data_IF_364497289742
#
_entry.id   IF_364497289742
#
_cell.length_a   1.000
_cell.length_b   1.000
_cell.length_c   1.000
_cell.angle_alpha   90.00
_cell.angle_beta   90.00
_cell.angle_gamma   90.00
#
_symmetry.space_group_name_H-M   'P 1'
#
loop_
_entity.id
_entity.type
_entity.pdbx_description
1 polymer ?
#
# COMPACT_ATOMS: atom_id res chain seq x y z
N UNK A 1 -9.43 -11.97 -19.60
CA UNK A 1 -8.26 -12.46 -18.20
C UNK A 1 -6.94 -13.64 -19.23
N UNK A 2 -5.88 -13.39 -18.61
CA UNK A 2 -4.65 -14.18 -19.61
C UNK A 2 -4.52 -15.09 -18.78
N UNK A 3 -4.37 -16.41 -19.37
CA UNK A 3 -3.62 -17.81 -18.88
C UNK A 3 -3.47 -17.74 -17.38
N UNK A 4 -2.09 -17.07 -17.47
CA UNK A 4 -1.30 -16.91 -16.61
C UNK A 4 -2.08 -16.22 -15.13
N UNK A 5 -2.96 -15.46 -15.29
CA UNK A 5 -3.69 -14.56 -14.35
C UNK A 5 -4.91 -15.81 -13.99
N UNK A 6 -5.67 -16.66 -14.45
CA UNK A 6 -6.18 -17.81 -14.06
C UNK A 6 -5.41 -19.09 -13.80
N UNK A 7 -4.36 -19.30 -13.77
CA UNK A 7 -3.67 -20.25 -13.27
C UNK A 7 -3.05 -19.98 -11.98
N UNK A 8 -2.78 -18.39 -11.99
CA UNK A 8 -2.41 -17.79 -10.41
C UNK A 8 -3.24 -18.16 -9.36
N UNK A 9 -4.66 -17.36 -9.76
CA UNK A 9 -5.79 -17.62 -8.62
C UNK A 9 -6.17 -18.98 -8.65
N UNK A 10 -5.90 -20.51 -9.42
CA UNK A 10 -6.16 -21.55 -8.91
C UNK A 10 -5.19 -21.79 -7.99
N UNK A 11 -3.99 -21.71 -8.78
CA UNK A 11 -3.00 -21.90 -7.36
C UNK A 11 -2.88 -21.39 -6.14
N UNK A 12 -3.56 -19.91 -6.04
CA UNK A 12 -3.56 -18.92 -4.80
C UNK A 12 -4.77 -19.65 -3.90
N UNK A 13 -5.58 -20.21 -4.59
CA UNK A 13 -6.91 -20.40 -3.93
C UNK A 13 -6.86 -22.38 -3.35
N UNK A 14 -5.86 -23.54 -4.18
CA UNK A 14 -5.80 -24.67 -4.35
C UNK A 14 -4.29 -24.99 -3.72
N UNK A 15 -3.51 -24.44 -4.21
CA UNK A 15 -1.77 -24.90 -3.54
C UNK A 15 -1.17 -23.58 -3.44
N UNK A 16 -1.22 -22.93 -2.41
CA UNK A 16 -0.92 -21.79 -1.82
C UNK A 16 0.76 -21.50 -1.67
N UNK A 17 1.31 -23.09 -1.02
CA UNK A 17 2.75 -23.41 -1.24
C UNK A 17 3.18 -23.59 -2.46
N UNK A 18 2.99 -23.58 -3.56
CA UNK A 18 3.03 -23.59 -4.90
C UNK A 18 2.78 -22.38 -5.38
N UNK A 19 1.95 -21.22 -5.04
CA UNK A 19 2.25 -19.84 -5.38
C UNK A 19 2.70 -18.99 -5.08
N UNK A 20 3.25 -18.95 -3.43
CA UNK A 20 3.91 -17.91 -2.88
C UNK A 20 5.22 -17.66 -3.59
N UNK A 21 6.03 -18.92 -3.94
CA UNK A 21 7.38 -19.20 -4.22
C UNK A 21 7.37 -18.05 -5.66
N UNK A 22 6.51 -18.58 -7.03
CA UNK A 22 6.15 -18.22 -7.90
C UNK A 22 6.14 -16.50 -8.09
N UNK A 23 4.74 -16.31 -7.31
CA UNK A 23 4.47 -14.98 -7.20
C UNK A 23 5.63 -14.14 -6.24
N UNK A 24 6.41 -14.76 -5.59
CA UNK A 24 7.62 -14.03 -4.99
C UNK A 24 8.61 -13.49 -6.03
N UNK A 25 8.84 -15.04 -6.91
CA UNK A 25 9.80 -14.34 -8.01
C UNK A 25 9.42 -13.17 -9.07
N UNK A 26 8.13 -13.15 -9.34
CA UNK A 26 7.30 -12.61 -10.25
C UNK A 26 7.32 -11.30 -9.37
N UNK A 27 7.18 -10.70 -8.19
CA UNK A 27 7.03 -9.28 -8.00
C UNK A 27 7.96 -8.91 -7.71
N UNK A 28 9.17 -9.76 -7.27
CA UNK A 28 10.51 -9.03 -7.42
C UNK A 28 11.48 -8.70 -8.41
N UNK A 29 10.91 -9.23 -9.68
CA UNK A 29 11.39 -8.92 -11.34
C UNK A 29 10.73 -7.74 -11.17
N UNK A 30 8.58 -7.52 -11.09
CA UNK A 30 8.40 -6.33 -11.35
C UNK A 30 8.40 -5.31 -10.91
N UNK A 31 8.69 -5.32 -9.80
CA UNK A 31 9.15 -4.31 -8.79
C UNK A 31 10.49 -3.94 -8.57
N UNK A 32 11.50 -4.73 -8.82
CA UNK A 32 12.73 -4.26 -8.88
C UNK A 32 13.13 -2.48 -8.67
N UNK A 33 12.62 -1.75 -8.97
CA UNK A 33 12.94 -0.33 -8.97
C UNK A 33 12.34 -0.13 -7.51
N UNK A 34 11.07 -0.11 -7.21
CA UNK A 34 10.79 0.29 -5.92
C UNK A 34 11.61 -0.18 -5.03
N UNK A 35 11.75 -1.88 -5.06
CA UNK A 35 12.23 -2.41 -4.04
C UNK A 35 13.86 -2.01 -3.96
N UNK A 36 14.16 -1.45 -4.91
CA UNK A 36 15.65 -0.76 -4.82
C UNK A 36 15.21 0.35 -4.12
N UNK A 37 14.27 1.52 -4.73
CA UNK A 37 14.13 2.41 -3.90
C UNK A 37 13.94 2.53 -1.95
N UNK A 38 13.34 1.58 -1.73
CA UNK A 38 13.38 0.79 -0.51
C UNK A 38 14.17 0.59 0.27
N UNK A 39 15.25 0.13 -0.20
CA UNK A 39 16.70 -0.10 0.00
C UNK A 39 16.86 0.95 0.32
N UNK A 40 17.35 1.99 -0.66
CA UNK A 40 18.05 3.20 -0.29
C UNK A 40 17.63 4.50 0.59
N UNK A 41 16.27 4.20 1.21
CA UNK A 41 15.73 5.08 1.85
C UNK A 41 14.63 4.56 3.23
N UNK A 42 14.91 3.32 3.38
CA UNK A 42 14.60 2.53 4.71
C UNK A 42 16.41 2.06 5.36
N UNK A 43 16.18 2.68 6.61
CA UNK A 43 17.32 2.47 7.49
C UNK A 43 17.06 0.93 8.69
N UNK A 44 18.25 0.72 9.16
CA UNK A 44 17.99 0.15 10.41
C UNK A 44 17.58 0.91 11.32
N UNK A 45 16.45 0.38 12.09
CA UNK A 45 15.83 0.68 13.33
C UNK A 45 15.11 1.67 13.01
N UNK A 46 14.31 1.80 11.64
CA UNK A 46 12.96 2.33 10.97
C UNK A 46 11.85 2.25 11.91
N UNK A 47 10.85 2.72 11.87
CA UNK A 47 9.62 2.25 11.95
C UNK A 47 9.16 2.80 10.22
N UNK A 48 8.22 1.53 9.94
CA UNK A 48 7.59 1.37 8.55
C UNK A 48 6.55 1.12 9.10
N UNK A 49 5.36 1.97 8.21
CA UNK A 49 3.74 1.14 7.76
C UNK A 49 4.09 0.63 6.41
N UNK A 50 3.23 -0.40 6.25
CA UNK A 50 2.91 -1.76 5.29
C UNK A 50 1.95 -1.64 5.17
N UNK A 51 1.15 -0.63 4.55
CA UNK A 51 -0.70 -0.49 4.22
C UNK A 51 -1.18 -1.12 3.26
N UNK A 52 -1.63 -2.37 3.18
CA UNK A 52 -2.12 -3.08 2.15
C UNK A 52 -0.98 -4.55 2.01
N UNK A 53 -1.07 -4.73 2.91
CA UNK A 53 0.13 -5.68 3.45
C UNK A 53 0.29 -6.91 2.57
N UNK A 54 -1.18 -7.48 2.48
CA UNK A 54 -1.37 -8.78 1.18
C UNK A 54 -0.91 -9.58 2.08
N UNK A 55 -0.74 -11.03 1.56
CA UNK A 55 0.12 -12.21 1.64
C UNK A 55 1.41 -11.89 2.58
N UNK A 56 2.30 -10.44 2.29
CA UNK A 56 3.46 -10.35 3.33
C UNK A 56 4.37 -10.21 2.13
N UNK A 57 4.62 -10.25 1.20
CA UNK A 57 5.64 -9.91 0.11
C UNK A 57 6.38 -8.52 1.40
N UNK A 58 5.69 -7.45 1.21
CA UNK A 58 6.48 -6.04 1.28
C UNK A 58 7.05 -6.33 2.84
N UNK A 59 6.19 -6.82 3.69
CA UNK A 59 6.29 -7.33 5.15
C UNK A 59 7.79 -7.80 5.68
N UNK A 60 8.15 -8.95 4.48
CA UNK A 60 9.14 -9.60 4.86
C UNK A 60 10.87 -9.13 4.46
N UNK A 61 10.73 -8.04 3.10
CA UNK A 61 11.53 -7.11 2.78
C UNK A 61 11.59 -5.81 3.72
N UNK A 62 10.51 -5.54 3.91
CA UNK A 62 10.78 -4.23 4.87
C UNK A 62 11.32 -4.77 6.11
N UNK A 63 10.66 -5.88 6.99
CA UNK A 63 11.58 -6.27 8.13
C UNK A 63 12.90 -6.64 8.22
N UNK A 64 13.56 -6.96 6.64
CA UNK A 64 14.96 -6.91 6.70
C UNK A 64 15.68 -6.07 7.10
N UNK A 65 15.28 -4.89 6.18
CA UNK A 65 15.98 -3.15 5.91
C UNK A 65 15.50 -2.98 7.26
N UNK A 66 14.77 -2.32 7.94
CA UNK A 66 14.69 -2.37 9.33
C UNK A 66 15.30 -2.75 10.04
N UNK A 67 16.04 -4.35 9.95
CA UNK A 67 16.67 -4.95 11.17
C UNK A 67 16.04 -5.19 12.30
N UNK A 68 16.24 -6.08 13.42
CA UNK A 68 15.44 -6.03 14.72
C UNK A 68 15.45 -4.89 15.68
N UNK A 69 16.29 -3.94 15.34
CA UNK A 69 16.32 -2.49 16.02
C UNK A 69 14.62 -1.35 15.22
N UNK A 70 14.45 -2.14 14.45
CA UNK A 70 13.64 -1.05 14.10
C UNK A 70 12.08 -1.90 13.91
N UNK A 71 10.57 -1.45 13.35
CA UNK A 71 9.50 -2.21 13.10
C UNK A 71 8.92 -1.98 12.47
N UNK A 72 7.96 -2.73 11.38
CA UNK A 72 7.02 -2.88 10.39
C UNK A 72 6.02 -3.37 11.20
N UNK A 73 4.66 -2.04 10.75
CA UNK A 73 3.68 -2.20 11.00
C UNK A 73 2.49 -2.51 10.09
N UNK A 74 2.49 -3.99 10.03
CA UNK A 74 1.44 -4.52 8.68
C UNK A 74 -0.21 -4.01 9.19
N UNK A 75 -0.58 -3.66 7.77
CA UNK A 75 -2.33 -3.56 7.99
C UNK A 75 -2.79 -4.32 6.77
N UNK A 76 -3.73 -5.10 6.74
CA UNK A 76 -4.59 -6.13 5.92
C UNK A 76 -5.80 -6.50 6.50
N UNK A 77 -7.01 -5.94 5.75
CA UNK A 77 -7.93 -5.96 6.13
C UNK A 77 -8.76 -7.89 6.08
N UNK A 78 -8.17 -8.17 5.24
CA UNK A 78 -8.87 -9.40 4.22
C UNK A 78 -8.30 -10.84 5.01
N UNK A 79 -9.01 -11.26 5.73
CA UNK A 79 -8.74 -12.69 6.73
C UNK A 79 -7.97 -13.49 6.19
N UNK A 80 -7.96 -13.84 4.97
CA UNK A 80 -7.01 -14.71 4.18
C UNK A 80 -6.08 -14.48 3.70
N UNK A 81 -5.71 -13.18 3.36
CA UNK A 81 -4.35 -12.55 3.33
C UNK A 81 -3.69 -12.33 4.41
N UNK A 82 -4.70 -11.81 5.50
CA UNK A 82 -3.80 -12.00 6.94
C UNK A 82 -3.99 -13.08 7.22
N UNK A 83 -3.77 -14.13 7.09
CA UNK A 83 -3.64 -15.72 7.80
C UNK A 83 -2.35 -15.84 6.80
N UNK A 84 -2.34 -15.78 5.74
CA UNK A 84 -0.90 -15.62 4.98
C UNK A 84 0.24 -15.03 5.61
N UNK A 85 -0.52 -13.62 5.40
CA UNK A 85 0.94 -12.41 5.92
C UNK A 85 1.39 -13.37 7.63
N UNK A 86 0.32 -13.55 8.65
CA UNK A 86 1.03 -14.11 10.00
C UNK A 86 1.49 -15.56 9.60
N UNK A 87 1.54 -16.46 8.72
CA UNK A 87 2.23 -17.55 8.02
C UNK A 87 3.69 -17.01 7.50
N UNK A 88 3.70 -15.99 6.96
CA UNK A 88 5.10 -15.19 5.64
C UNK A 88 6.14 -15.36 6.95
N UNK A 89 5.37 -14.31 8.64
CA UNK A 89 6.43 -13.49 9.12
C UNK A 89 6.24 -14.22 10.52
N UNK A 90 5.75 -15.04 10.84
CA UNK A 90 5.80 -16.19 12.11
C UNK A 90 6.53 -15.79 13.04
N UNK A 91 8.16 -15.48 12.09
CA UNK A 91 9.80 -15.99 12.79
C UNK A 91 10.08 -14.39 12.71
N UNK A 92 9.55 -13.25 12.68
CA UNK A 92 9.80 -11.83 12.23
C UNK A 92 9.47 -11.34 13.47
N UNK A 93 10.12 -10.90 14.29
CA UNK A 93 10.06 -10.41 16.01
C UNK A 93 9.92 -9.02 15.76
N UNK A 94 10.18 -8.49 14.79
CA UNK A 94 9.81 -6.89 14.28
C UNK A 94 9.08 -6.30 13.02
N UNK A 95 7.81 -7.06 13.13
CA UNK A 95 6.81 -7.31 12.53
C UNK A 95 5.32 -7.13 13.02
N UNK A 96 4.76 -6.45 13.27
CA UNK A 96 3.57 -6.11 14.11
C UNK A 96 2.40 -6.10 12.98
N UNK A 97 1.33 -7.03 12.94
CA UNK A 97 0.39 -7.74 12.14
C UNK A 97 -1.36 -7.22 13.22
N UNK A 98 -1.87 -6.23 12.26
CA UNK A 98 -2.86 -5.62 12.36
C UNK A 98 -4.50 -6.03 11.06
N UNK A 99 -5.25 -6.87 11.26
CA UNK A 99 -6.58 -7.40 10.79
C UNK A 99 -7.50 -6.38 10.41
N UNK A 100 -6.89 -5.34 9.76
CA UNK A 100 -7.71 -3.66 9.73
C UNK A 100 -6.73 -3.12 8.21
N UNK A 101 -7.94 -2.39 8.30
CA UNK A 101 -8.00 -1.41 6.95
C UNK A 101 -7.45 -0.09 7.27
N UNK A 102 -6.90 0.28 6.84
CA UNK A 102 -6.46 1.90 6.78
C UNK A 102 -7.39 3.17 6.18
N UNK A 103 -8.10 3.72 7.35
CA UNK A 103 -9.14 5.01 6.61
C UNK A 103 -8.98 6.73 7.35
N UNK A 104 -9.93 7.58 7.03
CA UNK A 104 -9.74 8.86 7.81
C UNK A 104 -10.13 8.75 9.10
N UNK A 105 -10.92 7.69 9.39
CA UNK A 105 -11.51 7.54 10.88
C UNK A 105 -11.28 5.90 11.55
N UNK A 106 -11.12 5.81 12.80
CA UNK A 106 -11.34 4.38 13.05
C UNK A 106 -12.90 4.40 13.20
N UNK A 107 -13.43 3.03 12.54
CA UNK A 107 -14.88 2.71 11.83
C UNK A 107 -14.75 1.16 11.66
N UNK A 108 -16.22 1.16 11.20
CA UNK A 108 -16.30 -0.47 10.33
C UNK A 108 -16.54 0.03 9.51
N UNK A 109 -16.22 -0.17 8.23
CA UNK A 109 -16.33 0.03 6.92
C UNK A 109 -16.27 -1.89 6.18
N UNK A 110 -16.92 -1.57 4.87
CA UNK A 110 -17.43 -2.31 4.26
C UNK A 110 -16.11 -2.97 3.19
N UNK A 111 -16.06 -4.44 2.96
CA UNK A 111 -14.90 -4.48 1.91
C UNK A 111 -15.52 -5.17 0.79
N UNK A 112 -15.24 -5.11 -0.44
CA UNK A 112 -16.11 -5.93 -1.54
C UNK A 112 -14.95 -7.03 -2.04
N UNK A 113 -14.86 -8.09 -1.76
CA UNK A 113 -13.79 -8.96 -2.47
C UNK A 113 -14.25 -9.11 -4.16
N UNK A 114 -13.43 -9.12 -4.71
CA UNK A 114 -13.19 -9.59 -6.27
C UNK A 114 -13.45 -11.48 -6.40
N UNK A 115 -14.48 -11.24 -7.61
CA UNK A 115 -14.82 -12.43 -7.83
C UNK A 115 -13.35 -13.14 -8.64
N UNK A 116 -12.55 -12.54 -8.91
CA UNK A 116 -11.43 -13.00 -10.30
C UNK A 116 -10.06 -12.48 -9.76
N UNK A 117 -10.10 -11.75 -9.08
CA UNK A 117 -8.55 -11.65 -7.95
C UNK A 117 -8.53 -11.63 -7.10
N UNK A 118 -7.39 -12.48 -6.23
CA UNK A 118 -8.14 -12.20 -4.79
C UNK A 118 -7.02 -11.62 -4.28
N UNK A 119 -6.32 -10.56 -4.63
CA UNK A 119 -5.60 -9.08 -4.54
C UNK A 119 -6.44 -7.77 -4.35
N UNK A 120 -7.69 -7.84 -5.53
CA UNK A 120 -7.93 -6.82 -5.60
C UNK A 120 -9.39 -6.52 -4.96
N UNK A 121 -9.28 -6.73 -3.23
CA UNK A 121 -10.32 -6.01 -2.70
C UNK A 121 -10.52 -4.64 -2.34
N UNK A 122 -11.81 -3.85 -2.42
CA UNK A 122 -11.88 -2.78 -2.33
C UNK A 122 -12.27 -2.27 -0.97
N UNK A 123 -12.61 -1.39 -0.61
CA UNK A 123 -13.07 -0.70 0.27
C UNK A 123 -14.77 0.07 0.01
N UNK A 124 -14.87 0.10 -1.46
CA UNK A 124 -16.05 1.04 -2.28
C UNK A 124 -16.82 -0.26 -3.07
N UNK A 125 -17.71 0.19 -3.02
CA UNK A 125 -18.70 -1.40 -3.62
C UNK A 125 -18.56 -0.59 -5.28
N UNK A 126 -17.72 -1.89 -5.76
CA UNK A 126 -18.04 -1.62 -7.07
C UNK A 126 -18.61 -2.61 -8.21
N UNK A 127 -18.73 -2.70 -9.82
CA UNK A 127 -20.37 -2.69 -10.16
C UNK A 127 -19.99 -4.76 -9.80
N UNK A 128 -19.09 -5.35 -9.93
CA UNK A 128 -18.99 -6.35 -9.42
C UNK A 128 -18.51 -6.69 -8.49
N UNK A 129 -18.94 -7.82 -7.74
CA UNK A 129 -18.00 -8.48 -6.67
C UNK A 129 -18.50 -9.57 -5.95
N UNK A 130 -17.47 -10.26 -5.30
CA UNK A 130 -18.36 -11.74 -4.92
C UNK A 130 -18.84 -11.59 -3.50
N UNK A 131 -18.29 -11.06 -1.90
CA UNK A 131 -19.11 -10.89 -1.33
C UNK A 131 -18.23 -9.59 -0.55
N UNK A 132 -19.67 -8.94 0.47
CA UNK A 132 -19.29 -7.47 1.39
C UNK A 132 -19.07 -8.60 2.46
N UNK A 133 -18.24 -7.91 3.00
CA UNK A 133 -17.43 -8.03 4.49
C UNK A 133 -17.34 -6.90 5.03
N UNK A 134 -17.78 -6.91 6.70
CA UNK A 134 -17.34 -5.78 7.56
C UNK A 134 -16.60 -5.91 7.99
N UNK A 135 -15.49 -5.16 7.95
CA UNK A 135 -14.29 -4.74 9.00
C UNK A 135 -13.74 -3.78 9.56
N UNK A 136 -13.12 -3.86 10.43
CA UNK A 136 -12.62 -2.74 11.02
C UNK A 136 -11.30 -2.03 10.74
N UNK A 137 -12.06 -0.75 10.49
CA UNK A 137 -10.61 0.37 9.94
C UNK A 137 -10.34 1.27 11.10
N UNK A 138 -9.07 1.66 10.61
CA UNK A 138 -8.02 2.49 12.04
C UNK A 138 -7.96 3.82 10.96
N UNK A 139 -7.44 4.54 11.91
CA UNK A 139 -7.08 6.26 11.32
C UNK A 139 -5.12 5.91 12.18
N UNK A 140 -4.50 6.35 11.37
CA UNK A 140 -3.29 5.84 11.92
C UNK A 140 -2.88 6.58 13.14
N UNK A 141 -3.27 7.92 12.78
CA UNK A 141 -3.23 8.95 13.98
C UNK A 141 -3.78 8.05 15.33
N UNK A 142 -5.18 7.79 15.25
CA UNK A 142 -5.67 6.70 16.38
C UNK A 142 -4.93 5.63 16.51
N UNK A 143 -4.23 4.59 16.04
CA UNK A 143 -3.73 3.33 16.06
C UNK A 143 -2.01 3.99 17.10
N UNK A 144 -1.51 4.49 16.56
CA UNK A 144 -0.14 5.40 16.57
C UNK A 144 -0.30 6.17 18.11
N UNK A 145 -1.27 6.89 18.41
CA UNK A 145 -1.66 7.77 19.43
C UNK A 145 -0.27 8.71 19.63
N UNK A 146 0.27 8.66 20.56
CA UNK A 146 1.41 9.29 21.49
C UNK A 146 2.76 8.29 20.67
N UNK A 147 2.45 7.63 19.96
CA UNK A 147 4.39 7.06 19.44
C UNK A 147 4.21 7.15 17.99
N UNK A 148 3.90 8.63 17.49
CA UNK A 148 3.78 9.54 16.25
C UNK A 148 5.44 9.23 15.57
N UNK A 149 6.34 8.53 15.74
CA UNK A 149 7.59 8.04 14.85
C UNK A 149 7.16 7.26 13.87
N UNK A 150 7.43 7.68 12.82
CA UNK A 150 7.66 6.87 11.82
C UNK A 150 8.49 7.45 10.27
N UNK A 151 8.73 6.58 9.82
CA UNK A 151 10.21 6.93 8.89
C UNK A 151 10.04 7.07 7.27
N UNK A 152 9.24 5.85 7.12
CA UNK A 152 8.67 5.49 6.12
C UNK A 152 7.38 4.80 5.76
N UNK A 153 6.15 5.07 4.77
CA UNK A 153 4.95 4.47 4.78
C UNK A 153 5.02 3.66 3.11
N UNK A 154 4.67 2.72 3.42
CA UNK A 154 4.40 2.20 2.02
C UNK A 154 2.60 2.03 2.37
N UNK A 155 1.77 2.08 0.90
CA UNK A 155 0.51 2.44 0.88
C UNK A 155 0.05 1.80 -0.54
N UNK A 156 -0.87 0.76 -0.86
CA UNK A 156 -1.23 -0.16 -1.63
C UNK A 156 -2.63 -0.78 -1.38
N UNK A 157 -3.62 -0.26 -1.32
CA UNK A 157 -5.15 -0.33 -1.38
C UNK A 157 -5.94 -0.21 -2.23
N UNK A 158 -5.41 0.08 -3.11
CA UNK A 158 -6.34 -0.29 -4.45
C UNK A 158 -7.99 1.60 -4.45
N UNK A 159 -6.68 2.38 -4.43
CA UNK A 159 -8.23 3.29 -4.72
C UNK A 159 -8.38 4.40 -3.35
N UNK A 160 -7.81 3.31 -1.93
CA UNK A 160 -8.34 3.72 -0.86
C UNK A 160 -7.14 4.94 -0.20
N UNK A 161 -6.21 5.20 -1.16
CA UNK A 161 -5.15 5.61 -0.71
C UNK A 161 -5.31 7.22 0.10
N UNK A 162 -6.31 8.01 -0.60
CA UNK A 162 -6.51 9.13 0.17
C UNK A 162 -7.11 9.52 1.33
N UNK A 163 -7.88 8.62 1.68
CA UNK A 163 -8.78 8.45 3.18
C UNK A 163 -7.54 7.80 3.95
N UNK A 164 -6.86 6.63 3.46
CA UNK A 164 -5.36 6.17 4.31
C UNK A 164 -4.57 7.77 4.82
N UNK A 165 -4.21 8.50 3.46
CA UNK A 165 -3.18 9.59 4.34
C UNK A 165 -3.98 11.10 4.75
N UNK A 166 -5.61 10.92 5.19
CA UNK A 166 -6.71 11.85 6.27
C UNK A 166 -6.15 11.51 7.21
N UNK A 167 -6.26 9.95 7.59
CA UNK A 167 -6.55 9.07 8.98
C UNK A 167 -4.59 9.09 9.23
N UNK A 168 -3.87 10.02 8.75
CA UNK A 168 -2.42 10.31 9.23
C UNK A 168 -1.53 11.37 9.37
N UNK A 169 -2.63 12.32 9.75
CA UNK A 169 -2.09 13.79 9.71
C UNK A 169 -0.94 14.43 10.69
N UNK A 170 -1.18 14.12 11.62
CA UNK A 170 -0.67 14.01 12.54
C UNK A 170 1.08 13.45 12.68
N UNK A 171 0.61 12.31 12.09
CA UNK A 171 1.98 11.50 11.85
C UNK A 171 2.80 12.14 10.88
N UNK A 172 2.29 12.19 9.93
CA UNK A 172 2.69 13.41 8.70
C UNK A 172 3.35 14.77 8.92
N UNK A 173 2.76 15.67 10.13
CA UNK A 173 3.30 16.21 10.31
C UNK A 173 4.12 16.43 11.56
N UNK A 174 4.50 15.52 12.29
CA UNK A 174 5.29 14.92 13.21
C UNK A 174 6.42 14.53 12.77
N UNK A 175 6.90 14.12 11.13
CA UNK A 175 7.84 13.55 10.95
C UNK A 175 8.49 13.99 9.37
N UNK A 176 9.11 14.78 10.08
CA UNK A 176 9.64 15.52 8.90
C UNK A 176 10.60 15.40 7.52
N UNK A 177 11.11 13.91 8.14
CA UNK A 177 12.02 13.69 7.01
C UNK A 177 11.19 12.25 6.57
N UNK A 178 10.23 11.78 7.08
CA UNK A 178 8.91 10.39 6.35
C UNK A 178 8.89 10.94 5.02
N UNK A 179 8.83 9.27 4.56
CA UNK A 179 9.09 8.88 2.89
C UNK A 179 7.80 8.16 2.65
N UNK A 180 7.02 8.03 1.67
CA UNK A 180 6.01 7.18 1.12
C UNK A 180 5.98 6.94 -0.15
N UNK A 181 5.71 6.09 -0.16
CA UNK A 181 5.78 5.02 -1.42
C UNK A 181 4.18 4.67 -1.99
N UNK A 182 3.37 5.25 -2.35
CA UNK A 182 2.06 4.96 -2.90
C UNK A 182 1.18 4.37 -4.38
N UNK A 183 1.04 3.56 -3.94
CA UNK A 183 0.34 3.54 -5.11
C UNK A 183 -0.61 4.30 -5.85
N UNK A 184 -0.68 4.80 -7.25
CA UNK A 184 -1.30 6.31 -7.64
C UNK A 184 -2.44 5.61 -9.18
N UNK A 185 -3.57 5.34 -8.52
CA UNK A 185 -3.81 4.64 -9.61
C UNK A 185 -5.90 5.68 -10.02
N UNK A 186 -5.27 6.10 -10.87
CA UNK A 186 -6.47 7.14 -10.84
C UNK A 186 -8.05 6.57 -11.28
N UNK A 187 -7.96 5.57 -11.83
CA UNK A 187 -9.44 5.09 -11.93
C UNK A 187 -10.00 4.13 -10.30
N UNK A 188 -9.27 3.59 -9.76
CA UNK A 188 -9.08 3.52 -8.43
C UNK A 188 -9.64 4.53 -7.17
N UNK A 189 -8.73 5.58 -7.10
CA UNK A 189 -8.94 6.59 -6.38
C UNK A 189 -10.45 7.36 -6.94
N UNK A 190 -10.85 7.84 -8.36
CA UNK A 190 -12.04 7.91 -8.31
C UNK A 190 -13.33 7.29 -8.36
N UNK A 191 -12.84 6.17 -8.09
CA UNK A 191 -14.51 4.76 -7.96
C UNK A 191 -14.47 4.99 -6.46
N UNK A 192 -13.13 5.61 -5.90
CA UNK A 192 -13.49 6.01 -3.85
C UNK A 192 -13.18 7.09 -3.67
N UNK A 193 -14.06 7.70 -4.71
CA UNK A 193 -15.01 9.54 -4.26
C UNK A 193 -13.35 10.81 -4.25
N UNK A 194 -12.38 10.04 -4.26
CA UNK A 194 -11.42 11.15 -4.59
C UNK A 194 -10.50 11.07 -6.07
N UNK A 195 -9.55 11.80 -6.32
CA UNK A 195 -9.11 12.06 -7.19
C UNK A 195 -7.56 11.93 -7.29
N UNK A 196 -6.62 11.86 -8.75
CA UNK A 196 -5.20 12.01 -8.43
C UNK A 196 -4.69 13.47 -8.00
N UNK A 197 -5.63 14.15 -8.95
CA UNK A 197 -5.03 15.61 -8.24
C UNK A 197 -5.78 16.02 -7.03
N UNK A 198 -6.56 15.73 -6.22
CA UNK A 198 -6.90 15.76 -5.23
C UNK A 198 -5.73 14.79 -4.50
N UNK A 199 -5.58 13.77 -4.56
CA UNK A 199 -4.27 13.03 -3.54
C UNK A 199 -3.04 13.90 -3.87
N UNK A 200 -2.80 14.40 -5.07
CA UNK A 200 -1.48 14.86 -5.04
C UNK A 200 -1.36 16.21 -4.50
N UNK A 201 -2.34 17.05 -4.48
CA UNK A 201 -2.48 18.92 -4.01
C UNK A 201 -2.48 18.42 -2.30
N UNK A 202 -3.34 17.56 -1.63
CA UNK A 202 -3.07 16.99 -0.20
C UNK A 202 -1.48 16.90 0.03
N UNK A 203 -0.87 16.26 -0.73
CA UNK A 203 0.61 15.98 -0.20
C UNK A 203 1.72 17.06 -0.46
N UNK A 204 1.03 17.87 -1.70
CA UNK A 204 2.09 19.14 -1.70
C UNK A 204 1.15 20.41 -0.75
N UNK A 205 0.48 20.36 0.23
CA UNK A 205 0.03 21.19 0.88
C UNK A 205 1.01 20.56 2.14
N UNK A 206 0.98 19.68 2.28
CA UNK A 206 2.16 18.86 3.52
C UNK A 206 3.60 18.59 2.73
N UNK A 207 3.55 19.54 1.80
CA UNK A 207 5.47 20.03 1.46
C UNK A 207 6.04 18.36 0.67
N UNK A 208 5.25 17.95 0.38
CA UNK A 208 5.63 16.63 -0.26
C UNK A 208 6.34 16.95 -1.86
N UNK A 209 7.59 16.99 -2.36
CA UNK A 209 7.53 16.66 -3.66
C UNK A 209 7.37 15.13 -4.26
N UNK A 210 6.82 15.37 -4.93
CA UNK A 210 5.86 13.75 -5.69
C UNK A 210 6.66 13.24 -7.01
N UNK A 211 7.23 12.05 -7.09
CA UNK A 211 7.72 12.00 -8.38
C UNK A 211 6.93 9.90 -8.52
N UNK A 212 6.99 10.09 -9.96
CA UNK A 212 6.34 8.69 -10.64
C UNK A 212 7.59 8.22 -10.69
N UNK A 213 7.46 6.45 -10.24
CA UNK A 213 7.34 5.59 -10.56
C UNK A 213 7.66 4.89 -12.14
N UNK A 214 8.93 5.50 -13.20
CA UNK A 214 8.67 5.05 -14.40
C UNK A 214 10.10 4.62 -15.37
N UNK A 215 10.15 4.08 -15.68
CA UNK A 215 11.26 3.07 -16.49
C UNK A 215 12.63 2.94 -15.76
N UNK A 216 12.52 2.40 -14.83
CA UNK A 216 13.11 2.16 -13.22
C UNK A 216 13.73 3.90 -13.19
N UNK A 217 13.23 5.02 -13.27
CA UNK A 217 13.53 6.45 -12.53
C UNK A 217 12.57 7.18 -12.15
N UNK A 218 12.79 8.46 -11.16
CA UNK A 218 12.10 9.36 -10.75
C UNK A 218 11.41 10.29 -11.45
N UNK A 219 10.48 10.23 -11.74
CA UNK A 219 10.35 11.31 -12.94
C UNK A 219 9.68 12.21 -11.94
N UNK A 220 10.15 13.90 -11.21
CA UNK A 220 9.16 15.24 -10.86
C UNK A 220 7.94 14.88 -11.29
N UNK A 221 6.65 15.40 -10.92
CA UNK A 221 5.43 15.28 -11.03
C UNK A 221 4.89 16.48 -10.59
N UNK A 222 4.28 17.80 -11.36
CA UNK A 222 3.52 18.43 -11.70
C UNK A 222 2.36 18.61 -11.74
N UNK A 223 1.71 19.83 -11.77
CA UNK A 223 0.23 19.67 -11.92
C UNK A 223 -0.72 19.20 -13.38
N UNK A 224 0.12 19.38 -14.26
CA UNK A 224 -0.09 19.41 -15.68
C UNK A 224 -0.21 17.98 -15.98
N UNK A 225 1.04 17.34 -15.36
CA UNK A 225 1.37 15.65 -15.64
C UNK A 225 -0.01 15.14 -14.90
N UNK A 226 -0.02 15.31 -13.23
CA UNK A 226 -1.60 14.66 -13.03
C UNK A 226 -2.28 15.17 -13.30
N UNK A 227 -3.06 15.92 -13.92
CA UNK A 227 -3.90 16.49 -14.97
C UNK A 227 -4.13 15.57 -16.35
N UNK A 228 -3.07 15.14 -17.32
CA UNK A 228 -3.21 14.40 -17.90
C UNK A 228 -3.35 12.42 -17.50
N UNK A 229 -2.80 12.52 -16.44
CA UNK A 229 -3.44 10.87 -15.54
C UNK A 229 -4.61 10.58 -15.02
N UNK A 230 -5.66 11.94 -14.62
CA UNK A 230 -6.90 11.81 -14.22
C UNK A 230 -7.53 11.09 -14.93
N UNK A 231 -7.64 11.48 -16.55
CA UNK A 231 -8.82 10.78 -17.56
C UNK A 231 -8.80 9.13 -17.01
N UNK A 232 -7.50 8.83 -17.17
CA UNK A 232 -6.77 7.21 -17.35
C UNK A 232 -7.83 6.10 -16.85
N UNK A 233 -8.12 5.05 -17.51
CA UNK A 233 -8.84 4.20 -17.11
C UNK A 233 -8.51 2.94 -16.09
N UNK A 234 -8.99 1.87 -15.41
CA UNK A 234 -8.36 0.93 -14.68
C UNK A 234 -7.53 0.29 -15.26
N UNK A 235 -7.21 -0.17 -16.12
CA UNK A 235 -5.42 -0.60 -16.56
C UNK A 235 -4.43 0.03 -16.95
N UNK A 236 -4.67 1.21 -16.08
CA UNK A 236 -3.58 2.63 -15.72
C UNK A 236 -3.26 2.98 -14.49
N UNK A 237 -2.50 1.86 -13.45
CA UNK A 237 -1.51 2.62 -12.60
C UNK A 237 -0.55 2.72 -12.41
N UNK A 238 -0.05 3.52 -11.41
CA UNK A 238 1.54 3.75 -11.15
C UNK A 238 1.92 3.51 -9.94
N UNK A 239 3.24 3.99 -9.29
CA UNK A 239 3.50 4.58 -7.92
C UNK A 239 4.31 5.55 -7.92
N UNK A 240 4.71 5.97 -6.89
CA UNK A 240 4.51 7.51 -7.02
C UNK A 240 5.22 7.38 -5.43
N UNK A 241 6.88 8.00 -5.53
CA UNK A 241 7.71 8.29 -4.49
C UNK A 241 7.32 9.68 -3.72
N UNK A 242 6.85 9.84 -2.50
CA UNK A 242 6.76 11.28 -1.71
C UNK A 242 7.88 11.33 -0.87
N UNK A 243 8.20 13.09 -0.80
CA UNK A 243 9.13 13.32 0.35
C UNK A 243 9.34 14.38 0.45
N UNK A 244 9.77 14.80 1.03
CA UNK A 244 10.35 16.78 1.55
C UNK A 244 11.76 16.91 0.78
N UNK A 245 12.50 15.73 0.92
CA UNK A 245 13.98 15.86 0.17
C UNK A 245 13.94 16.73 -1.12
N UNK A 246 14.78 16.78 -2.21
CA UNK A 246 14.73 17.30 -3.36
C UNK A 246 15.52 15.89 -3.63
N UNK A 247 15.29 15.09 -4.62
CA UNK A 247 15.87 14.20 -5.51
C UNK A 247 16.54 14.04 -6.97
#
# INVERSE_FOLDING_TARGET
MSFSIKLGNLLYKNAFVLYKPLYSVFKKQQDAFEIDLLRRHIKKGDVVLDIGANIGFYAQILSELVSESGKVHCFEPDKINFSHIKNATNRLNNVLLNNKAVGAKTELLKIYTSKNLNVDHRTYKPEEYDKEIDIDAVAIDDYLKNHLKVDFIKIDIQGFEMQAIQGMQQVLQHNNNIKIVSEFWPYGLRTAGSSVMEYFEYLKKLNFNCYLLENNQLKKLDMEQVKALEPLGEKHYFNIFATRDHV
#
